data_IF_843375641415
#
_entry.id   IF_843375641415
#
_cell.length_a   1.000
_cell.length_b   1.000
_cell.length_c   1.000
_cell.angle_alpha   90.00
_cell.angle_beta   90.00
_cell.angle_gamma   90.00
#
_symmetry.space_group_name_H-M   'P 1'
#
loop_
_entity.id
_entity.type
_entity.pdbx_description
1 polymer ?
#
# COMPACT_ATOMS: atom_id res chain seq x y z
N UNK A 1 -5.64 -3.90 -13.64
CA UNK A 1 -6.61 -4.11 -12.46
C UNK A 1 -7.99 -2.94 -13.00
N UNK A 2 -8.73 -3.35 -12.85
CA UNK A 2 -10.43 -2.39 -12.61
C UNK A 2 -10.73 -2.10 -11.07
N UNK A 3 -10.19 -1.01 -10.45
CA UNK A 3 -11.06 -0.61 -9.30
C UNK A 3 -11.86 0.39 -9.75
N UNK A 4 -13.38 -0.09 -8.85
CA UNK A 4 -14.76 0.56 -8.80
C UNK A 4 -14.67 0.80 -7.43
N UNK A 5 -15.42 1.86 -6.87
CA UNK A 5 -15.77 2.69 -5.24
C UNK A 5 -16.93 3.09 -6.07
N UNK A 6 -18.42 2.90 -5.17
CA UNK A 6 -19.40 3.30 -5.79
C UNK A 6 -20.33 3.91 -4.03
N UNK A 7 -20.27 5.24 -3.99
CA UNK A 7 -20.30 5.97 -2.83
C UNK A 7 -20.18 5.23 -1.51
N UNK A 8 -18.58 4.85 -1.72
CA UNK A 8 -18.03 4.63 -0.64
C UNK A 8 -18.24 5.62 0.62
N UNK A 9 -18.52 5.19 1.99
CA UNK A 9 -18.40 6.65 3.17
C UNK A 9 -17.72 5.77 4.69
N UNK A 10 -17.04 6.42 5.37
CA UNK A 10 -16.84 5.86 6.35
C UNK A 10 -16.49 6.55 7.77
N UNK A 11 -17.37 6.40 8.60
CA UNK A 11 -17.91 6.94 10.19
C UNK A 11 -17.29 6.08 10.68
N UNK A 12 -16.40 6.56 11.66
CA UNK A 12 -16.06 6.24 13.37
C UNK A 12 -16.98 6.73 14.47
N UNK A 13 -17.44 5.59 15.25
CA UNK A 13 -18.37 5.54 16.29
C UNK A 13 -18.00 7.10 17.45
N UNK A 14 -16.67 7.23 17.38
CA UNK A 14 -16.62 8.44 18.65
C UNK A 14 -15.13 9.46 17.51
N UNK A 15 -15.09 9.56 15.70
CA UNK A 15 -14.12 10.44 15.01
C UNK A 15 -15.71 10.77 13.98
N UNK A 16 -14.92 11.83 13.51
CA UNK A 16 -16.01 11.97 12.25
C UNK A 16 -15.89 11.11 10.73
N UNK A 17 -16.90 11.96 9.84
CA UNK A 17 -16.66 10.63 8.87
C UNK A 17 -15.34 11.26 8.13
N UNK A 18 -14.93 9.89 8.11
CA UNK A 18 -13.52 9.37 7.25
C UNK A 18 -13.46 9.62 5.73
N UNK A 19 -14.86 9.32 5.02
CA UNK A 19 -14.75 9.49 3.69
C UNK A 19 -15.76 9.32 3.63
N UNK A 20 -16.31 10.47 2.94
CA UNK A 20 -17.28 11.12 1.68
C UNK A 20 -17.40 10.94 0.57
N UNK A 21 -18.97 9.64 0.40
CA UNK A 21 -19.34 9.78 -0.59
C UNK A 21 -18.21 9.23 -1.96
N UNK A 22 -17.24 8.69 -1.29
CA UNK A 22 -16.37 8.41 -2.57
C UNK A 22 -16.63 7.40 -3.82
N UNK A 23 -16.88 8.03 -4.89
CA UNK A 23 -17.01 7.58 -6.43
C UNK A 23 -15.27 7.28 -7.32
N UNK A 24 -15.56 6.28 -7.79
CA UNK A 24 -13.86 6.30 -8.24
C UNK A 24 -14.35 4.40 -9.49
N UNK A 25 -14.29 4.56 -11.00
CA UNK A 25 -13.94 3.59 -11.26
C UNK A 25 -12.57 3.77 -12.38
N UNK A 26 -11.50 3.22 -12.69
CA UNK A 26 -10.69 3.08 -13.76
C UNK A 26 -9.61 1.80 -13.63
N UNK A 27 -9.63 1.73 -14.62
CA UNK A 27 -8.10 0.69 -15.02
C UNK A 27 -7.01 1.14 -14.81
N UNK A 28 -6.11 0.45 -13.52
CA UNK A 28 -4.53 0.92 -13.52
C UNK A 28 -3.62 -0.36 -12.80
N UNK A 29 -2.67 0.00 -13.52
CA UNK A 29 -1.69 -1.04 -12.73
C UNK A 29 -0.88 -0.61 -11.30
N UNK A 30 -0.59 0.48 -11.21
CA UNK A 30 -0.42 1.46 -9.86
C UNK A 30 -0.73 2.31 -10.08
N UNK A 31 -1.84 2.83 -8.49
CA UNK A 31 -2.21 3.94 -8.26
C UNK A 31 -1.25 5.15 -6.75
N UNK A 32 -0.86 5.91 -6.96
CA UNK A 32 -0.72 7.05 -5.75
C UNK A 32 -1.81 7.43 -5.10
N UNK A 33 -1.99 7.24 -3.93
CA UNK A 33 -2.85 8.03 -3.01
C UNK A 33 -1.93 9.08 -2.57
N UNK A 34 -2.65 10.60 -2.52
CA UNK A 34 -1.46 11.96 -2.11
C UNK A 34 -2.73 12.86 -1.33
N UNK A 35 -2.28 13.74 -0.57
CA UNK A 35 -2.85 14.09 0.16
C UNK A 35 -2.58 14.70 2.22
N UNK A 36 -3.39 15.73 2.42
CA UNK A 36 -2.69 16.17 3.84
C UNK A 36 -2.88 14.75 5.05
N UNK A 37 -2.44 15.15 6.14
CA UNK A 37 -2.70 13.97 7.40
C UNK A 37 -4.19 14.19 7.77
N UNK A 38 -4.91 13.11 8.30
CA UNK A 38 -6.41 12.82 8.10
C UNK A 38 -7.23 13.04 6.67
N UNK A 39 -6.54 12.88 5.60
CA UNK A 39 -7.52 13.04 4.65
C UNK A 39 -8.17 11.76 4.21
N UNK A 40 -8.03 10.30 5.11
CA UNK A 40 -8.84 9.75 4.43
C UNK A 40 -8.51 8.38 3.80
N UNK A 41 -7.15 8.77 3.22
CA UNK A 41 -6.08 7.69 2.63
C UNK A 41 -5.85 6.66 2.88
N UNK A 42 -5.20 6.73 4.32
CA UNK A 42 -5.11 4.78 5.05
C UNK A 42 -6.49 4.37 5.62
N UNK A 43 -7.29 5.26 5.26
CA UNK A 43 -8.81 4.61 5.61
C UNK A 43 -9.59 3.98 4.75
N UNK A 44 -8.90 4.49 3.30
CA UNK A 44 -9.59 3.95 1.69
C UNK A 44 -8.93 2.80 1.80
N UNK A 45 -7.33 2.61 2.45
CA UNK A 45 -6.45 1.66 1.74
C UNK A 45 -6.90 0.51 2.71
N UNK A 46 -7.01 0.60 4.16
CA UNK A 46 -7.66 -0.49 4.76
C UNK A 46 -9.17 -1.05 4.44
N UNK A 47 -9.68 -0.43 4.22
CA UNK A 47 -11.39 -0.63 3.12
C UNK A 47 -10.84 -1.38 2.11
N UNK A 48 -10.32 -1.25 1.29
CA UNK A 48 -9.45 -1.73 -0.23
C UNK A 48 -8.54 -3.28 0.45
N UNK A 49 -8.20 -2.92 1.56
CA UNK A 49 -7.91 -4.75 2.21
C UNK A 49 -8.34 -4.92 2.94
N UNK A 50 -9.75 -4.66 2.65
CA UNK A 50 -10.86 -5.74 3.90
C UNK A 50 -10.14 -5.77 5.09
N UNK A 51 -9.42 -4.89 5.61
CA UNK A 51 -9.15 -4.68 7.00
C UNK A 51 -10.48 -4.09 7.92
N UNK A 52 -10.91 -3.10 7.37
CA UNK A 52 -12.28 -2.46 7.71
C UNK A 52 -13.27 -2.21 6.78
N UNK A 53 -14.94 -2.74 7.33
CA UNK A 53 -16.11 -2.27 6.12
C UNK A 53 -16.15 -1.29 6.35
N UNK A 54 -16.62 -0.99 4.83
CA UNK A 54 -17.26 0.89 4.52
C UNK A 54 -18.61 0.89 5.61
N UNK A 55 -18.69 1.83 5.98
CA UNK A 55 -20.41 2.49 6.53
C UNK A 55 -21.18 2.27 5.30
N UNK A 56 -21.49 2.80 4.70
CA UNK A 56 -22.16 2.53 2.87
C UNK A 56 -21.09 2.69 1.92
N UNK A 57 -21.71 2.32 0.91
CA UNK A 57 -21.33 2.38 -0.50
C UNK A 57 -20.47 0.49 -1.06
N UNK A 58 -19.97 0.70 -1.98
CA UNK A 58 -19.48 -0.79 -2.56
C UNK A 58 -17.93 -0.37 -3.01
N UNK A 59 -16.87 -1.42 -3.13
CA UNK A 59 -15.75 -1.47 -3.22
C UNK A 59 -15.93 -3.04 -4.60
N UNK A 60 -15.65 -2.79 -5.92
CA UNK A 60 -15.43 -3.81 -6.50
C UNK A 60 -14.07 -3.80 -7.34
N UNK A 61 -13.02 -4.65 -7.16
CA UNK A 61 -11.56 -5.19 -7.79
C UNK A 61 -12.14 -6.09 -9.13
N UNK A 62 -11.63 -5.25 -10.15
CA UNK A 62 -11.82 -6.51 -11.23
C UNK A 62 -13.49 -7.09 -11.56
N UNK A 63 -14.37 -6.24 -11.79
CA UNK A 63 -15.85 -6.82 -11.53
C UNK A 63 -16.26 -7.61 -10.91
N UNK A 64 -15.18 -7.71 -9.35
CA UNK A 64 -15.91 -8.60 -8.39
C UNK A 64 -16.04 -7.69 -7.29
N UNK A 65 -17.22 -7.63 -6.50
CA UNK A 65 -17.50 -6.74 -5.47
C UNK A 65 -17.32 -7.65 -4.18
N UNK A 66 -16.21 -6.68 -3.47
CA UNK A 66 -16.07 -7.35 -2.60
C UNK A 66 -16.55 -7.70 -0.83
N UNK A 67 -17.09 -8.92 -0.51
CA UNK A 67 -17.85 -9.22 0.49
C UNK A 67 -17.34 -9.05 1.76
N UNK A 68 -18.07 -8.27 2.35
CA UNK A 68 -17.29 -8.27 4.06
C UNK A 68 -17.89 -9.09 5.21
N UNK A 69 -18.36 -9.82 4.39
CA UNK A 69 -19.18 -10.87 5.38
C UNK A 69 -17.82 -11.85 6.17
N UNK A 70 -17.49 -12.76 6.72
CA UNK A 70 -16.70 -12.86 7.53
C UNK A 70 -16.08 -14.29 6.28
N UNK A 71 -16.36 -15.12 5.54
CA UNK A 71 -16.09 -16.27 5.44
C UNK A 71 -15.03 -15.61 4.05
N UNK A 72 -16.25 -14.98 2.93
CA UNK A 72 -15.70 -14.27 1.94
C UNK A 72 -14.41 -13.31 2.18
N UNK A 73 -14.41 -12.32 3.04
CA UNK A 73 -13.54 -11.49 3.26
C UNK A 73 -12.39 -12.39 4.06
N UNK A 74 -12.34 -13.51 4.04
CA UNK A 74 -10.78 -14.23 4.42
C UNK A 74 -10.75 -14.79 3.10
N UNK A 75 -11.29 -14.96 2.22
CA UNK A 75 -10.77 -15.23 0.86
C UNK A 75 -10.46 -14.87 0.30
N UNK A 76 -10.58 -13.39 0.36
CA UNK A 76 -10.25 -12.07 -0.60
C UNK A 76 -8.73 -11.83 0.10
N UNK A 77 -8.93 -11.55 1.32
CA UNK A 77 -7.34 -11.12 2.44
C UNK A 77 -6.62 -11.70 1.50
N UNK A 78 -6.47 -12.96 1.75
CA UNK A 78 -5.28 -14.24 0.78
C UNK A 78 -5.33 -13.63 -0.61
N UNK A 79 -5.51 -12.91 -1.38
CA UNK A 79 -5.28 -12.46 -2.60
C UNK A 79 -4.77 -11.23 -2.62
N UNK A 80 -4.62 -10.22 -1.65
CA UNK A 80 -4.01 -9.08 -1.10
C UNK A 80 -2.99 -9.23 -0.60
N UNK A 81 -1.83 -8.44 -0.80
CA UNK A 81 -0.78 -8.47 0.41
C UNK A 81 -0.88 -6.63 0.75
N UNK A 82 -0.65 -6.52 1.76
CA UNK A 82 -0.71 -5.36 2.60
C UNK A 82 0.10 -5.11 3.48
N UNK A 83 1.35 -3.87 3.58
CA UNK A 83 2.03 -3.54 4.01
C UNK A 83 1.67 -2.37 4.67
N UNK A 84 1.46 -2.42 5.98
CA UNK A 84 1.56 -1.29 7.48
C UNK A 84 2.48 0.04 7.47
N UNK A 85 1.86 0.85 7.68
CA UNK A 85 3.40 1.72 7.82
C UNK A 85 4.25 1.88 8.84
N UNK A 86 4.14 0.93 10.25
CA UNK A 86 4.87 0.40 10.65
C UNK A 86 5.74 -0.51 10.79
N UNK A 87 5.27 -1.01 9.41
CA UNK A 87 5.87 -2.52 8.15
C UNK A 87 4.97 -3.61 9.48
N UNK A 88 5.03 -3.94 10.20
CA UNK A 88 3.78 -4.43 11.15
C UNK A 88 4.16 -6.21 11.04
N UNK A 89 5.52 -6.44 11.46
CA UNK A 89 6.19 -7.72 11.61
C UNK A 89 5.57 -8.28 13.07
N UNK A 90 5.99 -9.31 12.73
CA UNK A 90 5.81 -10.33 14.35
C UNK A 90 6.92 -10.20 14.76
N UNK A 91 7.27 -9.77 15.68
CA UNK A 91 8.27 -9.22 17.11
C UNK A 91 9.17 -10.95 17.88
N UNK A 92 7.98 -11.27 17.92
CA UNK A 92 8.64 -13.42 18.32
C UNK A 92 8.84 -14.06 17.02
N UNK A 93 9.18 -13.64 16.09
CA UNK A 93 9.43 -14.41 14.90
C UNK A 93 10.85 -13.66 14.16
N UNK A 94 11.63 -14.49 13.85
CA UNK A 94 12.74 -14.10 12.84
C UNK A 94 12.11 -13.26 11.54
N UNK A 95 13.29 -12.91 10.70
CA UNK A 95 13.09 -11.94 9.39
C UNK A 95 12.45 -13.69 8.21
N UNK A 96 13.16 -14.50 8.68
CA UNK A 96 12.90 -15.59 7.52
C UNK A 96 11.67 -16.08 8.35
N UNK A 97 11.16 -16.29 9.49
CA UNK A 97 10.05 -16.75 9.85
C UNK A 97 8.87 -15.66 9.69
N UNK A 98 8.83 -14.60 9.71
CA UNK A 98 7.66 -13.84 9.04
C UNK A 98 7.14 -13.72 8.13
N UNK A 99 8.19 -13.99 6.70
CA UNK A 99 8.18 -14.49 5.51
C UNK A 99 7.23 -16.08 5.48
N UNK A 100 7.72 -17.32 6.12
CA UNK A 100 7.29 -18.40 6.08
C UNK A 100 5.79 -18.81 6.96
N UNK A 101 5.84 -18.22 7.97
CA UNK A 101 4.75 -18.23 9.06
C UNK A 101 3.44 -17.82 8.05
N UNK A 102 3.07 -17.32 7.37
CA UNK A 102 1.46 -16.54 6.44
C UNK A 102 1.52 -17.55 5.24
N UNK A 103 2.84 -18.14 4.69
CA UNK A 103 2.64 -18.99 3.44
C UNK A 103 2.46 -20.73 4.23
N UNK A 104 3.04 -20.71 4.91
CA UNK A 104 2.59 -22.48 5.84
C UNK A 104 1.16 -22.26 6.35
N UNK A 105 0.68 -21.10 7.01
CA UNK A 105 -0.58 -21.48 8.26
C UNK A 105 -2.14 -20.43 7.68
N UNK A 106 -1.56 -20.14 6.30
CA UNK A 106 -2.72 -19.05 5.54
C UNK A 106 -2.67 -19.74 3.86
N UNK A 107 -1.87 -19.80 3.22
CA UNK A 107 -1.83 -20.18 1.93
C UNK A 107 -1.52 -22.10 1.82
N UNK A 108 -0.92 -22.91 2.73
CA UNK A 108 -0.97 -23.86 2.57
C UNK A 108 0.02 -24.56 2.01
N UNK A 109 1.19 -23.75 2.25
CA UNK A 109 2.36 -24.10 1.29
C UNK A 109 3.15 -25.12 2.26
N UNK A 110 3.68 -26.24 1.94
CA UNK A 110 4.72 -27.03 2.87
C UNK A 110 5.84 -26.26 3.50
N UNK A 111 6.48 -26.91 4.34
CA UNK A 111 7.58 -26.23 5.21
C UNK A 111 8.73 -25.59 4.29
N UNK A 112 9.25 -26.84 3.46
CA UNK A 112 10.66 -26.78 2.28
C UNK A 112 10.47 -25.73 1.24
N UNK A 113 8.84 -25.43 1.12
CA UNK A 113 8.20 -24.32 -0.17
C UNK A 113 8.14 -23.30 -0.01
N UNK A 114 7.83 -22.78 1.25
CA UNK A 114 8.26 -21.71 2.63
C UNK A 114 9.14 -21.05 2.57
N UNK A 115 10.06 -21.76 3.09
CA UNK A 115 11.47 -21.60 2.88
C UNK A 115 12.26 -21.38 2.07
N UNK A 116 12.35 -22.30 1.17
CA UNK A 116 12.39 -21.92 -0.69
C UNK A 116 12.10 -20.66 -0.97
N UNK A 117 10.47 -20.31 -1.27
CA UNK A 117 10.66 -19.24 -1.63
C UNK A 117 10.60 -17.85 -0.19
N UNK A 118 10.80 -17.77 0.84
CA UNK A 118 11.31 -16.76 1.79
C UNK A 118 12.57 -16.65 1.00
N UNK A 119 13.35 -17.79 1.47
CA UNK A 119 15.61 -17.26 0.92
C UNK A 119 15.50 -16.69 -0.69
N UNK A 120 14.76 -17.12 -1.57
CA UNK A 120 14.41 -16.26 -2.48
C UNK A 120 14.37 -14.94 -2.34
N UNK A 121 13.60 -14.71 -2.01
CA UNK A 121 12.89 -13.14 -1.87
C UNK A 121 14.06 -12.33 -0.84
N UNK A 122 14.60 -12.53 0.48
CA UNK A 122 15.64 -12.63 1.28
C UNK A 122 16.46 -12.19 0.31
N UNK A 123 16.86 -13.03 -0.91
CA UNK A 123 18.14 -12.73 -1.59
C UNK A 123 17.89 -11.55 -2.55
N UNK A 124 17.02 -11.88 -2.90
CA UNK A 124 16.42 -10.60 -3.84
C UNK A 124 16.65 -9.43 -3.62
N UNK A 125 16.21 -9.30 -2.38
CA UNK A 125 16.01 -7.60 -1.42
C UNK A 125 17.40 -7.46 -0.85
N UNK A 126 18.17 -8.39 -0.65
CA UNK A 126 19.73 -7.86 -0.22
C UNK A 126 19.61 -8.65 1.48
N UNK A 127 18.64 -9.10 1.95
CA UNK A 127 18.32 -9.33 3.35
C UNK A 127 18.74 -10.63 3.53
N UNK A 128 19.58 -11.84 3.35
CA UNK A 128 20.12 -13.14 3.31
C UNK A 128 20.74 -13.32 5.06
N UNK A 129 21.84 -12.34 5.33
CA UNK A 129 22.02 -12.05 6.61
C UNK A 129 21.25 -11.26 7.61
N UNK A 130 19.91 -10.87 7.14
CA UNK A 130 19.01 -10.60 8.35
C UNK A 130 18.28 -12.02 8.54
N UNK A 131 18.33 -12.55 7.61
CA UNK A 131 17.10 -14.19 8.15
C UNK A 131 16.78 -14.62 9.11
N UNK A 132 17.73 -14.26 10.09
CA UNK A 132 17.40 -14.79 11.05
C UNK A 132 17.64 -14.16 12.34
N UNK A 133 17.76 -13.18 12.12
CA UNK A 133 17.11 -11.93 13.52
C UNK A 133 15.98 -11.36 13.31
N UNK A 134 15.87 -10.83 14.72
CA UNK A 134 14.32 -10.52 15.20
C UNK A 134 14.21 -9.19 14.70
N UNK A 135 13.12 -8.46 14.72
CA UNK A 135 12.63 -7.25 14.49
C UNK A 135 13.79 -6.49 15.28
N UNK A 136 13.52 -6.48 16.14
CA UNK A 136 14.35 -5.77 17.22
C UNK A 136 15.80 -5.41 16.97
N UNK A 137 16.15 -6.09 16.04
CA UNK A 137 17.95 -6.59 16.06
C UNK A 137 18.11 -6.05 14.34
N UNK A 138 16.88 -5.55 13.47
CA UNK A 138 16.76 -5.03 12.29
C UNK A 138 16.89 -3.96 12.20
N UNK A 139 17.32 -2.86 11.22
CA UNK A 139 16.65 -1.05 10.87
C UNK A 139 15.33 -1.42 10.56
N UNK A 140 14.98 0.31 10.58
CA UNK A 140 13.46 0.36 10.01
C UNK A 140 13.14 -0.35 8.41
N UNK A 141 14.57 0.21 7.99
CA UNK A 141 14.44 -0.64 6.44
C UNK A 141 14.82 -1.68 5.62
N UNK A 142 15.44 -2.54 7.37
CA UNK A 142 15.65 -3.52 7.05
C UNK A 142 14.33 -4.18 7.03
N UNK A 143 13.29 -3.42 8.54
CA UNK A 143 12.34 -4.34 8.78
C UNK A 143 10.89 -4.09 7.39
N UNK A 144 11.01 -3.01 7.02
CA UNK A 144 10.42 -2.28 5.40
C UNK A 144 10.02 -3.40 4.68
N UNK A 145 11.37 -3.69 4.43
CA UNK A 145 11.81 -4.47 3.10
C UNK A 145 11.43 -6.19 3.76
N UNK A 146 11.71 -6.66 4.44
CA UNK A 146 11.03 -7.84 5.29
C UNK A 146 9.50 -7.85 5.23
N UNK A 147 8.56 -6.87 5.71
CA UNK A 147 7.40 -6.76 5.69
C UNK A 147 6.82 -6.93 4.08
N UNK A 148 7.36 -6.29 2.82
CA UNK A 148 7.02 -6.10 1.66
C UNK A 148 7.42 -7.35 0.85
N UNK A 149 8.42 -7.85 1.47
CA UNK A 149 9.14 -9.59 1.12
C UNK A 149 8.09 -10.63 1.63
N UNK A 150 6.97 -10.49 3.12
CA UNK A 150 6.37 -11.19 3.14
C UNK A 150 5.12 -10.63 2.54
N UNK A 151 4.43 -9.49 2.57
CA UNK A 151 3.61 -9.68 1.26
C UNK A 151 3.35 -10.20 0.00
N UNK A 152 4.40 -10.08 -0.61
CA UNK A 152 4.84 -10.58 -1.60
C UNK A 152 4.54 -12.25 -2.25
N UNK A 153 5.16 -12.73 -0.95
CA UNK A 153 5.90 -14.40 -0.94
C UNK A 153 4.57 -14.75 -1.29
N UNK A 154 3.18 -14.91 -1.02
CA UNK A 154 2.28 -15.45 -1.25
C UNK A 154 1.57 -15.03 -3.07
N UNK A 155 2.13 -14.49 -3.86
CA UNK A 155 2.16 -13.95 -5.20
C UNK A 155 0.57 -13.24 -5.52
N UNK A 156 0.00 -11.89 -4.67
CA UNK A 156 -0.92 -11.17 -4.38
C UNK A 156 -1.21 -10.89 -5.36
N UNK A 157 -3.04 -10.61 -5.50
CA UNK A 157 -3.07 -10.07 -7.04
C UNK A 157 -2.97 -8.26 -6.96
N UNK A 158 -2.56 -8.27 -5.85
CA UNK A 158 -2.80 -6.48 -5.44
C UNK A 158 -1.89 -6.49 -4.30
N UNK A 159 -0.95 -5.26 -4.33
CA UNK A 159 -0.19 -4.63 -2.76
C UNK A 159 -0.52 -3.68 -2.53
N UNK A 160 -1.09 -3.32 -1.20
CA UNK A 160 -1.47 -2.24 -0.54
C UNK A 160 -0.19 -2.11 0.46
N UNK A 161 -0.04 -0.48 0.03
CA UNK A 161 1.42 -0.03 1.11
C UNK A 161 0.69 1.75 1.47
N UNK A 162 0.46 1.67 2.89
CA UNK A 162 0.57 2.38 4.14
C UNK A 162 1.36 3.06 4.55
N UNK A 163 2.10 4.48 3.21
CA UNK A 163 3.03 5.05 3.47
C UNK A 163 3.93 4.05 4.38
N UNK A 164 4.89 3.23 2.99
CA UNK A 164 6.21 2.16 3.77
C UNK A 164 7.20 3.06 4.01
N UNK A 165 7.32 4.54 3.64
CA UNK A 165 8.77 5.33 4.23
C UNK A 165 8.44 5.89 5.18
N UNK A 166 7.23 6.15 5.84
CA UNK A 166 7.10 7.28 6.40
C UNK A 166 8.23 7.47 8.12
N UNK A 167 8.74 6.71 8.83
CA UNK A 167 9.54 6.46 9.60
C UNK A 167 10.87 5.83 9.10
N UNK A 168 11.66 6.30 7.68
CA UNK A 168 12.77 6.03 7.44
C UNK A 168 13.51 7.22 7.41
N UNK A 169 14.84 7.07 7.11
CA UNK A 169 15.60 7.89 6.70
C UNK A 169 15.54 7.91 5.23
N UNK A 170 16.13 8.85 4.25
CA UNK A 170 16.63 9.51 3.00
C UNK A 170 17.09 8.07 2.40
N UNK A 171 18.09 7.66 2.84
CA UNK A 171 19.04 6.40 1.86
C UNK A 171 17.68 5.24 1.98
N UNK A 172 17.54 4.60 2.94
CA UNK A 172 16.85 3.64 3.87
C UNK A 172 15.02 3.92 2.87
N UNK A 173 14.63 5.20 2.43
CA UNK A 173 13.59 5.62 1.73
C UNK A 173 13.64 4.61 0.27
N UNK A 174 14.88 5.77 -0.11
CA UNK A 174 15.56 5.17 -1.62
C UNK A 174 15.05 3.50 -2.19
N UNK A 175 15.96 2.56 -0.82
CA UNK A 175 15.68 1.54 -1.38
C UNK A 175 14.42 0.36 -0.83
N UNK A 176 13.80 1.09 -0.47
CA UNK A 176 11.93 0.86 -0.11
C UNK A 176 11.59 1.07 -1.56
N UNK A 177 11.68 2.68 -2.32
CA UNK A 177 10.93 2.68 -3.16
C UNK A 177 11.54 2.24 -4.54
N UNK A 178 12.61 2.11 -4.81
CA UNK A 178 13.45 0.79 -5.61
C UNK A 178 13.10 -0.64 -6.05
N UNK A 179 12.79 -0.93 -4.48
CA UNK A 179 11.95 -2.32 -4.29
C UNK A 179 10.54 -2.13 -4.77
N UNK A 180 9.74 -1.31 -4.43
CA UNK A 180 8.22 -1.00 -4.65
C UNK A 180 8.34 -0.57 -6.42
N UNK A 181 9.11 0.05 -6.93
CA UNK A 181 9.08 0.36 -8.35
C UNK A 181 9.76 -0.86 -9.37
N UNK A 182 10.67 -2.00 -8.76
CA UNK A 182 10.95 -2.44 -9.37
C UNK A 182 9.50 -3.61 -9.98
N UNK A 183 8.87 -4.23 -8.51
CA UNK A 183 7.81 -4.94 -8.38
C UNK A 183 6.39 -4.43 -9.36
N UNK A 184 6.57 -3.17 -9.27
CA UNK A 184 5.48 -2.30 -10.22
C UNK A 184 5.80 -2.48 -11.86
N UNK A 185 7.34 -2.56 -12.11
CA UNK A 185 7.92 -3.00 -13.47
C UNK A 185 7.62 -4.66 -14.36
N UNK A 186 7.47 -5.74 -12.97
CA UNK A 186 7.23 -6.57 -12.99
C UNK A 186 5.21 -6.98 -13.06
N UNK A 187 4.63 -6.24 -13.43
CA UNK A 187 3.36 -5.97 -13.75
C UNK A 187 2.37 -6.60 -12.23
N UNK A 188 2.96 -6.48 -10.74
CA UNK A 188 2.35 -6.61 -9.92
C UNK A 188 1.22 -5.14 -9.85
N UNK A 189 0.06 -5.44 -9.37
CA UNK A 189 -0.77 -4.63 -9.20
C UNK A 189 -0.49 -3.69 -7.46
N UNK A 190 -0.25 -2.21 -7.65
CA UNK A 190 0.05 -1.43 -6.79
C UNK A 190 -0.92 -0.78 -6.20
N UNK A 191 -1.49 -0.40 -5.14
CA UNK A 191 -1.70 1.13 -4.73
C UNK A 191 -1.09 1.40 -3.45
N UNK A 192 -0.41 2.68 -3.34
CA UNK A 192 0.38 3.02 -2.50
C UNK A 192 -0.12 4.40 -1.87
N UNK A 193 -0.33 4.48 -0.74
CA UNK A 193 -0.61 5.92 0.12
C UNK A 193 0.95 6.53 0.52
N UNK A 194 1.03 7.63 -0.07
CA UNK A 194 2.96 7.79 0.29
C UNK A 194 2.84 9.63 -0.07
N UNK A 195 4.36 10.42 1.25
CA UNK A 195 4.30 11.16 1.35
C UNK A 195 5.50 11.71 -0.44
N UNK A 196 6.02 10.79 -1.15
CA UNK A 196 7.43 10.58 -1.57
C UNK A 196 6.54 11.15 -3.11
N UNK A 197 6.36 12.39 -3.10
CA UNK A 197 5.79 13.21 -4.12
C UNK A 197 6.56 12.70 -5.59
N UNK A 198 8.33 12.61 -5.90
CA UNK A 198 8.87 12.47 -6.49
C UNK A 198 8.40 10.89 -7.38
N UNK A 199 8.24 9.72 -6.52
CA UNK A 199 7.87 8.51 -6.34
C UNK A 199 7.14 8.06 -7.07
N UNK A 200 5.74 9.24 -6.61
CA UNK A 200 4.06 9.12 -7.22
C UNK A 200 3.83 9.71 -8.78
N UNK A 201 4.79 10.76 -8.99
CA UNK A 201 4.86 11.34 -9.90
C UNK A 201 5.72 10.15 -11.25
N UNK A 202 6.31 10.12 -10.84
CA UNK A 202 7.69 8.88 -11.81
C UNK A 202 7.35 7.38 -12.21
N UNK A 203 6.86 7.10 -10.71
CA UNK A 203 6.70 5.46 -10.65
C UNK A 203 5.51 4.84 -10.35
N UNK A 204 4.09 5.45 -10.01
CA UNK A 204 3.08 5.16 -10.26
C UNK A 204 2.27 5.75 -11.62
N UNK A 205 1.43 5.20 -12.38
CA UNK A 205 0.48 5.58 -13.82
C UNK A 205 -0.65 6.19 -13.09
N UNK A 206 -1.11 6.36 -12.15
CA UNK A 206 -2.07 7.06 -11.39
C UNK A 206 -2.05 7.43 -10.41
N UNK A 207 -2.48 8.92 -10.35
CA UNK A 207 -2.76 9.37 -8.57
C UNK A 207 -3.73 10.31 -8.90
N UNK A 208 -4.20 9.96 -7.31
CA UNK A 208 -5.34 10.57 -6.69
C UNK A 208 -5.09 11.36 -5.56
N UNK A 209 -4.99 12.44 -5.66
CA UNK A 209 -5.63 13.62 -4.36
C UNK A 209 -6.64 13.41 -3.58
N UNK A 210 -6.11 13.19 -2.08
CA UNK A 210 -7.82 12.99 -1.02
C UNK A 210 -7.34 14.47 -0.16
N UNK A 211 -8.28 15.08 -0.16
CA UNK A 211 -8.61 16.08 1.31
C UNK A 211 -10.17 15.75 1.81
N UNK A 212 -9.75 15.59 3.07
CA UNK A 212 -11.30 15.76 3.82
C UNK A 212 -12.28 14.97 3.61
N UNK A 213 -11.50 13.62 3.32
CA UNK A 213 -12.22 12.17 2.97
C UNK A 213 -13.20 11.96 1.62
N UNK A 214 -12.89 13.28 0.37
CA UNK A 214 -13.08 13.31 -0.45
C UNK A 214 -12.09 13.14 -1.58
N UNK A 215 -12.05 12.66 -2.30
CA UNK A 215 -11.52 12.45 -4.34
C UNK A 215 -11.81 14.16 -4.35
N UNK A 216 -10.79 14.78 -4.31
CA UNK A 216 -10.34 16.09 -5.42
C UNK A 216 -9.83 16.44 -6.20
N UNK A 217 -8.90 15.43 -7.06
CA UNK A 217 -8.32 15.29 -8.37
C UNK A 217 -8.09 13.96 -8.69
N UNK A 218 -7.97 13.32 -9.84
CA UNK A 218 -7.45 11.90 -9.91
C UNK A 218 -6.69 12.22 -11.76
N UNK A 219 -5.97 11.36 -11.88
CA UNK A 219 -5.76 11.36 -13.26
C UNK A 219 -4.23 10.49 -13.57
N UNK A 220 -3.50 10.80 -14.68
CA UNK A 220 -2.05 10.53 -15.11
C UNK A 220 -1.72 10.80 -14.34
N UNK A 221 -0.08 10.27 -13.25
CA UNK A 221 0.33 11.09 -12.61
C UNK A 221 1.09 12.02 -12.82
N UNK A 222 1.90 11.76 -14.24
CA UNK A 222 2.87 13.27 -14.82
C UNK A 222 1.64 14.38 -14.79
N UNK A 223 0.69 14.22 -15.44
CA UNK A 223 -0.55 15.38 -15.81
C UNK A 223 -1.05 15.63 -14.37
N UNK A 224 -1.37 14.67 -13.36
CA UNK A 224 -1.66 15.85 -11.95
C UNK A 224 -0.70 16.31 -11.76
N UNK A 225 0.67 15.95 -11.36
CA UNK A 225 1.39 16.35 -11.10
C UNK A 225 2.58 17.79 -11.55
N UNK A 226 2.34 18.16 -12.93
CA UNK A 226 2.28 18.88 -13.87
C UNK A 226 1.62 20.25 -14.08
N UNK A 227 0.35 19.54 -14.41
CA UNK A 227 -0.96 20.76 -14.82
C UNK A 227 -1.93 20.02 -13.75
N UNK A 228 -2.04 20.50 -12.21
CA UNK A 228 -3.23 20.59 -11.17
C UNK A 228 -4.31 21.24 -11.49
N UNK A 229 -5.83 20.82 -11.42
CA UNK A 229 -6.36 21.38 -12.17
C UNK A 229 -7.36 22.18 -10.85
N UNK A 230 -7.41 21.68 -9.61
CA UNK A 230 -8.09 22.08 -8.71
C UNK A 230 -7.17 22.45 -8.02
N UNK A 231 -7.45 24.01 -7.22
CA UNK A 231 -6.90 25.05 -6.59
C UNK A 231 -6.45 23.98 -5.40
N UNK A 232 -6.84 23.20 -4.97
CA UNK A 232 -6.41 22.43 -3.37
C UNK A 232 -5.01 21.76 -3.82
N UNK A 233 -4.76 20.86 -4.66
CA UNK A 233 -3.83 20.40 -5.17
C UNK A 233 -2.47 21.75 -5.11
N UNK A 234 -2.75 22.24 -6.43
CA UNK A 234 -1.99 23.52 -6.70
C UNK A 234 -1.28 23.94 -5.21
N UNK A 235 -2.13 24.44 -4.29
CA UNK A 235 -2.04 24.68 -3.12
C UNK A 235 -1.05 23.45 -2.04
N UNK A 236 -1.74 22.30 -1.82
CA UNK A 236 -0.44 21.32 -1.89
C UNK A 236 0.46 20.98 -2.34
N UNK A 237 0.50 20.86 -3.58
CA UNK A 237 1.90 20.74 -3.88
C UNK A 237 2.71 21.99 -4.19
N UNK A 238 2.58 23.42 -3.99
CA UNK A 238 3.59 24.07 -3.36
C UNK A 238 4.10 24.00 -2.53
N UNK A 239 2.78 23.76 -1.00
CA UNK A 239 3.64 23.68 0.04
C UNK A 239 4.78 22.44 -0.06
N UNK A 240 4.78 21.08 -0.53
CA UNK A 240 5.63 20.13 -0.58
C UNK A 240 6.49 20.09 -1.44
N UNK A 241 6.25 21.25 -2.23
CA UNK A 241 7.44 20.74 -3.64
C UNK A 241 7.82 21.95 -3.54
N UNK A 242 7.36 23.31 -3.14
CA UNK A 242 7.53 24.42 -3.17
C UNK A 242 9.09 24.91 -2.50
N UNK A 243 9.26 24.28 -1.49
CA UNK A 243 10.81 24.69 -0.91
C UNK A 243 11.85 24.74 -2.03
N UNK A 244 11.56 23.86 -2.92
CA UNK A 244 12.59 23.96 -3.83
C UNK A 244 12.75 25.22 -4.89
N UNK A 245 11.82 25.97 -5.16
CA UNK A 245 11.62 27.36 -6.44
C UNK A 245 12.31 28.40 -5.72
N UNK A 246 13.22 29.24 -5.23
CA UNK A 246 13.92 30.32 -5.54
C UNK A 246 15.49 30.28 -5.05
#
# INVERSE_FOLDING_TARGET
>A
MRLELRGVGMRFDLGGEALRNINFADDTTSLAIIGPSGGGKSTLLRILGGLITPSRGEVAIDGQAVSYDRTSLLAYRRTIGFVFQSGGLFHHLTGLRNITAPLIHVHGYSKDEAVKTAKALLRRFHLEADANKYPHELSGGQQQRIAIARAIAAKPRLLLLDEPTSALDPALTADVLDMVGELTTEGLNIILVTHEMSFAKNSCAKTLFMVGGEIIEYGDSRSVFEHPQSQQLQIFLDKVLGHFGT
#
